data_IF_267617572450
#
_entry.id   IF_267617572450
#
_cell.length_a   1.000
_cell.length_b   1.000
_cell.length_c   1.000
_cell.angle_alpha   90.00
_cell.angle_beta   90.00
_cell.angle_gamma   90.00
#
_symmetry.space_group_name_H-M   'P 1'
#
loop_
_entity.id
_entity.type
_entity.pdbx_description
1 polymer ?
#
# COMPACT_ATOMS: atom_id res chain seq x y z
N UNK A 1 -6.34 15.82 -8.62
CA UNK A 1 -5.56 14.73 -7.93
C UNK A 1 -5.17 14.01 -8.88
N UNK A 2 -3.77 13.35 -8.11
CA UNK A 2 -2.96 12.20 -8.45
C UNK A 2 -3.75 10.82 -8.01
N UNK A 3 -3.61 9.58 -8.45
CA UNK A 3 -3.86 8.21 -8.23
C UNK A 3 -2.96 7.24 -9.02
N UNK A 4 -2.78 6.71 -7.97
CA UNK A 4 -2.54 5.08 -8.54
C UNK A 4 -2.70 4.02 -7.64
N UNK A 5 -2.50 2.64 -8.01
CA UNK A 5 -3.50 1.46 -8.10
C UNK A 5 -2.11 0.06 -8.24
N UNK A 6 -2.43 -0.54 -6.63
CA UNK A 6 -2.12 -1.65 -6.32
C UNK A 6 -3.37 -2.76 -6.22
N UNK A 7 -3.47 -3.69 -7.52
CA UNK A 7 -4.24 -4.43 -7.44
C UNK A 7 -4.16 -6.20 -6.89
N UNK A 8 -4.97 -7.01 -6.68
CA UNK A 8 -4.90 -8.33 -6.17
C UNK A 8 -4.30 -8.85 -7.36
N UNK A 9 -4.15 -10.17 -7.00
CA UNK A 9 -3.25 -10.95 -8.14
C UNK A 9 -4.35 -11.72 -9.48
N UNK A 10 -3.40 -11.46 -10.21
CA UNK A 10 -4.21 -12.08 -11.24
C UNK A 10 -5.04 -13.75 -11.63
N UNK A 11 -4.69 -14.36 -10.87
CA UNK A 11 -4.97 -15.82 -10.68
C UNK A 11 -6.49 -16.12 -9.67
N UNK A 12 -6.79 -14.51 -9.39
CA UNK A 12 -7.53 -14.61 -8.47
C UNK A 12 -9.00 -13.82 -9.14
N UNK A 13 -9.65 -14.60 -9.36
CA UNK A 13 -11.07 -13.41 -9.61
C UNK A 13 -11.90 -12.74 -8.91
N UNK A 14 -11.47 -12.81 -7.46
CA UNK A 14 -12.28 -11.55 -6.30
C UNK A 14 -11.32 -10.39 -6.81
N UNK A 15 -9.89 -10.44 -7.30
CA UNK A 15 -9.07 -9.22 -7.03
C UNK A 15 -9.24 -8.45 -8.80
N UNK A 16 -10.13 -9.34 -9.82
CA UNK A 16 -10.36 -8.38 -10.90
C UNK A 16 -12.11 -8.17 -10.56
N UNK A 17 -12.51 -8.60 -10.03
CA UNK A 17 -14.31 -7.93 -9.52
C UNK A 17 -13.87 -6.92 -8.38
N UNK A 18 -12.80 -6.65 -7.63
CA UNK A 18 -12.63 -5.57 -6.87
C UNK A 18 -12.47 -4.55 -7.49
N UNK A 19 -10.91 -4.78 -8.73
CA UNK A 19 -10.61 -3.94 -9.49
C UNK A 19 -11.63 -3.27 -9.99
N UNK A 20 -12.63 -4.19 -11.22
CA UNK A 20 -13.28 -3.72 -11.67
C UNK A 20 -14.52 -2.50 -11.00
N UNK A 21 -14.83 -2.86 -9.87
CA UNK A 21 -15.58 -1.97 -8.68
C UNK A 21 -15.17 -0.55 -8.53
N UNK A 22 -14.17 -0.86 -8.09
CA UNK A 22 -12.89 0.19 -8.05
C UNK A 22 -13.06 1.17 -9.63
N UNK A 23 -12.45 0.82 -10.45
CA UNK A 23 -12.38 1.38 -11.81
C UNK A 23 -14.24 2.25 -12.28
N UNK A 24 -15.22 1.39 -12.16
CA UNK A 24 -16.31 1.54 -12.27
C UNK A 24 -16.35 2.71 -11.39
N UNK A 25 -16.38 2.91 -10.32
CA UNK A 25 -16.39 4.30 -8.98
C UNK A 25 -16.19 5.06 -9.28
N UNK A 26 -14.89 4.68 -9.94
CA UNK A 26 -13.77 6.06 -10.09
C UNK A 26 -13.89 6.42 -11.84
N UNK A 27 -14.43 6.24 -12.40
CA UNK A 27 -13.85 5.96 -14.22
C UNK A 27 -14.42 7.58 -14.28
N UNK A 28 -15.55 8.09 -13.93
CA UNK A 28 -16.42 10.15 -14.27
C UNK A 28 -15.30 10.56 -14.33
N UNK A 29 -14.65 10.38 -12.87
CA UNK A 29 -13.40 11.05 -12.00
C UNK A 29 -11.87 11.42 -13.17
N UNK A 30 -11.86 9.92 -13.45
CA UNK A 30 -10.64 9.56 -14.13
C UNK A 30 -10.89 10.12 -15.80
N UNK A 31 -12.25 10.19 -16.50
CA UNK A 31 -12.52 10.46 -17.58
C UNK A 31 -12.88 12.12 -17.86
N UNK A 32 -12.65 12.89 -16.37
CA UNK A 32 -13.10 14.22 -16.17
C UNK A 32 -11.60 15.08 -16.23
N UNK A 33 -10.76 14.15 -15.90
CA UNK A 33 -9.62 14.42 -15.02
C UNK A 33 -9.32 15.30 -13.49
N UNK A 34 -10.45 14.87 -13.32
CA UNK A 34 -10.38 15.10 -11.73
C UNK A 34 -9.04 14.51 -10.37
N UNK A 35 -9.19 13.29 -11.06
CA UNK A 35 -8.07 12.17 -10.79
C UNK A 35 -7.43 11.95 -11.95
N UNK A 36 -6.07 11.95 -11.86
CA UNK A 36 -4.52 11.24 -13.12
C UNK A 36 -3.86 10.49 -12.05
N UNK A 37 -4.04 9.78 -13.01
CA UNK A 37 -2.69 8.60 -13.06
C UNK A 37 -1.42 8.88 -13.94
N UNK A 38 -0.36 8.94 -13.42
CA UNK A 38 0.89 9.61 -13.85
C UNK A 38 0.99 8.52 -14.64
N UNK A 39 0.81 7.24 -14.02
CA UNK A 39 1.70 5.99 -14.82
C UNK A 39 0.76 5.75 -15.69
N UNK A 40 -0.51 6.01 -15.69
CA UNK A 40 -0.98 5.15 -16.94
C UNK A 40 -1.60 4.13 -16.60
N UNK A 41 -0.96 3.50 -15.74
CA UNK A 41 -1.86 1.91 -14.98
C UNK A 41 -2.57 2.04 -14.63
N UNK A 42 -3.55 2.05 -15.15
CA UNK A 42 -5.32 1.57 -15.02
C UNK A 42 -5.92 0.57 -15.14
N UNK A 43 -5.24 -0.04 -16.25
CA UNK A 43 -6.05 -1.64 -16.03
C UNK A 43 -5.77 -2.55 -15.31
N UNK A 44 -6.88 -3.67 -15.24
CA UNK A 44 -6.03 -4.46 -14.12
C UNK A 44 -4.77 -5.34 -14.32
N UNK A 45 -4.65 -5.50 -15.80
CA UNK A 45 -3.24 -6.10 -16.13
C UNK A 45 -1.88 -5.51 -15.98
N UNK A 46 -2.07 -4.12 -15.69
CA UNK A 46 -0.88 -2.82 -15.18
C UNK A 46 -0.76 -3.09 -14.29
N UNK A 47 -1.87 -3.52 -13.27
CA UNK A 47 -2.19 -2.94 -11.83
C UNK A 47 -2.06 -4.53 -10.75
N UNK A 48 -1.96 -5.17 -11.44
CA UNK A 48 -2.18 -6.34 -10.60
C UNK A 48 -1.11 -6.79 -10.32
N UNK A 49 -0.80 -7.78 -8.56
CA UNK A 49 0.37 -7.97 -8.24
C UNK A 49 0.07 -9.43 -7.78
N UNK A 50 0.69 -10.12 -8.56
CA UNK A 50 0.88 -11.76 -8.75
C UNK A 50 1.14 -12.12 -6.92
N UNK A 51 0.40 -13.35 -7.14
CA UNK A 51 0.56 -14.12 -5.46
C UNK A 51 0.43 -13.22 -4.13
N UNK A 52 -0.44 -11.95 -4.72
CA UNK A 52 -0.93 -11.17 -3.15
C UNK A 52 0.71 -10.60 -2.80
N UNK A 53 2.12 -10.49 -3.46
CA UNK A 53 3.04 -10.49 -2.51
C UNK A 53 3.69 -8.91 -2.39
N UNK A 54 3.23 -8.65 -1.32
CA UNK A 54 3.54 -7.44 -0.76
C UNK A 54 5.12 -6.60 -0.92
N UNK A 55 6.39 -8.00 -0.91
CA UNK A 55 7.51 -6.95 -1.59
C UNK A 55 7.18 -6.71 -3.04
N UNK A 56 6.40 -7.30 -3.79
CA UNK A 56 6.06 -7.16 -5.05
C UNK A 56 5.69 -5.67 -5.28
N UNK A 57 4.42 -5.74 -4.45
CA UNK A 57 3.56 -4.60 -4.10
C UNK A 57 4.60 -2.81 -3.63
N UNK A 58 5.43 -3.53 -2.91
CA UNK A 58 6.40 -1.95 -2.49
C UNK A 58 7.39 -1.92 -3.50
N UNK A 59 8.01 -2.85 -4.63
CA UNK A 59 9.13 -2.84 -5.50
C UNK A 59 8.03 -1.88 -6.42
N UNK A 60 6.95 -2.08 -7.17
CA UNK A 60 6.17 -1.79 -7.99
C UNK A 60 5.83 0.22 -7.60
N UNK A 61 5.53 0.43 -6.07
CA UNK A 61 5.33 1.60 -6.16
C UNK A 61 6.93 2.25 -5.92
N UNK A 62 7.36 1.38 -5.32
CA UNK A 62 8.91 2.30 -5.60
C UNK A 62 9.42 2.86 -7.16
N UNK A 63 9.19 1.98 -8.14
CA UNK A 63 9.20 2.44 -9.26
C UNK A 63 8.38 3.62 -9.56
N UNK A 64 7.16 3.35 -9.57
CA UNK A 64 6.54 4.16 -9.67
C UNK A 64 6.82 5.92 -9.18
N UNK A 65 6.86 6.08 -7.81
CA UNK A 65 7.26 6.99 -7.59
C UNK A 65 8.64 7.73 -8.28
N UNK A 66 10.00 6.38 -8.38
CA UNK A 66 10.81 7.15 -9.07
C UNK A 66 10.52 8.01 -10.25
N UNK A 67 9.90 7.27 -11.16
CA UNK A 67 9.75 7.16 -12.62
C UNK A 67 8.33 8.87 -12.67
N UNK A 68 7.63 8.43 -12.00
CA UNK A 68 6.53 10.04 -12.57
C UNK A 68 6.39 10.98 -10.95
N UNK A 69 6.87 10.87 -9.83
CA UNK A 69 6.92 11.66 -8.75
C UNK A 69 8.01 12.23 -8.07
N UNK A 70 8.94 12.06 -8.86
CA UNK A 70 10.02 12.69 -8.56
C UNK A 70 10.09 13.77 -7.70
N UNK A 71 9.55 14.70 -8.34
CA UNK A 71 8.93 16.11 -7.40
C UNK A 71 8.51 16.05 -6.41
N UNK A 72 7.16 15.90 -6.60
CA UNK A 72 6.30 15.75 -5.66
C UNK A 72 6.20 14.37 -4.60
N UNK A 73 7.26 13.58 -4.58
CA UNK A 73 7.22 12.53 -3.80
C UNK A 73 6.17 10.92 -3.44
N UNK A 74 5.40 11.66 -3.89
CA UNK A 74 4.40 10.36 -3.64
C UNK A 74 2.84 11.05 -4.10
N UNK A 75 2.08 10.17 -5.06
CA UNK A 75 0.73 10.69 -5.39
C UNK A 75 -0.15 11.10 -4.39
N UNK A 76 -1.24 11.52 -4.49
CA UNK A 76 -2.07 12.39 -3.56
C UNK A 76 -2.96 10.85 -2.73
N UNK A 77 -3.38 9.44 -3.72
CA UNK A 77 -4.08 8.82 -3.34
C UNK A 77 -2.94 7.23 -3.93
N UNK A 78 -3.08 6.30 -2.74
CA UNK A 78 -2.71 5.38 -3.05
C UNK A 78 -3.65 4.26 -2.92
N UNK A 79 -4.11 3.73 -4.10
CA UNK A 79 -6.01 2.72 -3.89
C UNK A 79 -5.03 1.32 -4.33
N UNK A 80 -5.26 0.53 -2.75
CA UNK A 80 -5.32 -0.62 -2.65
C UNK A 80 -5.57 -1.78 -2.20
N UNK A 81 -5.40 -2.82 -3.34
CA UNK A 81 -6.69 -4.21 -3.21
C UNK A 81 -6.94 -4.85 -1.57
N UNK A 82 -5.49 -4.61 -1.26
CA UNK A 82 -4.98 -5.47 0.26
C UNK A 82 -4.57 -4.71 1.00
N UNK A 83 -4.79 -4.45 2.94
CA UNK A 83 -4.29 -4.10 3.86
C UNK A 83 -2.61 -4.37 3.75
N UNK A 84 -2.06 -5.41 3.59
CA UNK A 84 -0.58 -5.56 3.02
C UNK A 84 0.05 -5.09 1.98
N UNK A 85 -0.77 -4.41 0.78
CA UNK A 85 -0.29 -3.31 -0.43
C UNK A 85 -0.29 -2.13 0.65
N UNK A 86 -1.07 -1.54 1.29
CA UNK A 86 -1.01 -0.66 2.32
C UNK A 86 -0.05 -0.42 3.08
N UNK A 87 0.11 -1.55 3.52
CA UNK A 87 1.57 -1.70 4.52
C UNK A 87 2.87 -1.74 3.46
N UNK A 88 3.26 -2.23 2.82
CA UNK A 88 4.23 -1.53 1.43
C UNK A 88 4.03 -0.25 1.11
N UNK A 89 2.99 0.35 0.76
CA UNK A 89 3.32 1.62 0.32
C UNK A 89 3.24 2.52 1.96
N UNK A 90 3.19 2.33 3.18
CA UNK A 90 3.68 3.03 4.38
C UNK A 90 5.56 2.99 4.64
N UNK A 91 5.83 1.62 4.14
CA UNK A 91 6.91 1.70 4.32
C UNK A 91 7.68 2.49 3.09
N UNK A 92 7.07 2.16 1.66
CA UNK A 92 8.11 3.10 0.45
C UNK A 92 8.03 4.64 1.16
N UNK A 93 6.22 5.15 1.40
CA UNK A 93 6.74 6.44 2.10
C UNK A 93 7.71 6.63 2.85
N UNK A 94 8.11 6.28 3.64
CA UNK A 94 8.36 6.49 5.32
C UNK A 94 10.19 6.09 4.62
N UNK A 95 10.05 5.72 3.92
CA UNK A 95 11.83 5.27 3.25
C UNK A 95 12.13 6.42 1.84
N UNK A 96 11.20 7.43 1.62
CA UNK A 96 11.48 8.68 1.08
C UNK A 96 11.23 9.69 2.10
N UNK A 97 11.14 9.78 2.70
CA UNK A 97 11.22 10.72 4.44
C UNK A 97 10.01 11.76 4.39
N UNK A 98 8.99 10.68 4.09
CA UNK A 98 7.58 11.39 4.04
C UNK A 98 7.09 10.62 5.75
N UNK A 99 6.37 12.18 6.54
CA UNK A 99 6.03 11.71 7.88
C UNK A 99 5.00 11.67 7.65
N UNK A 100 4.52 10.13 8.27
CA UNK A 100 3.38 9.66 8.66
C UNK A 100 2.14 10.57 9.04
N UNK A 101 0.72 10.96 8.71
CA UNK A 101 0.35 12.14 9.27
C UNK A 101 0.25 13.56 8.59
N UNK A 102 1.50 13.79 7.97
CA UNK A 102 1.56 14.93 7.60
C UNK A 102 0.92 15.70 6.74
N UNK A 103 0.85 17.21 6.34
CA UNK A 103 -0.14 17.22 5.00
C UNK A 103 0.17 16.99 3.86
N UNK A 104 1.57 16.37 3.44
CA UNK A 104 2.12 15.87 2.50
C UNK A 104 1.78 14.05 2.00
N UNK A 105 1.28 13.58 3.64
CA UNK A 105 0.80 11.92 3.46
C UNK A 105 -0.63 11.57 2.77
N UNK A 106 -0.47 10.70 1.55
CA UNK A 106 -1.35 10.59 1.07
C UNK A 106 -2.47 9.37 1.95
N UNK A 107 -3.93 9.86 0.88
CA UNK A 107 -4.94 8.87 1.26
C UNK A 107 -4.44 7.15 0.68
N UNK A 108 -4.49 6.37 1.63
CA UNK A 108 -3.42 5.41 1.55
C UNK A 108 -5.29 4.24 1.82
N UNK A 109 -5.41 3.22 0.66
CA UNK A 109 -6.75 2.82 1.13
C UNK A 109 -6.25 1.03 1.05
N UNK A 110 -7.37 0.49 1.84
CA UNK A 110 -7.03 -0.89 2.41
C UNK A 110 -8.14 -2.25 2.31
N UNK A 111 -7.95 -3.07 2.16
CA UNK A 111 -9.42 -4.04 1.72
C UNK A 111 -9.09 -5.41 3.05
N UNK A 112 -9.72 -5.85 3.98
CA UNK A 112 -8.99 -7.09 4.70
C UNK A 112 -9.62 -6.22 6.43
N UNK A 113 -9.35 -5.25 6.60
CA UNK A 113 -9.63 -5.06 7.97
C UNK A 113 -8.41 -5.50 8.69
N UNK A 114 -7.46 -5.91 8.46
CA UNK A 114 -6.90 -6.44 10.12
C UNK A 114 -6.06 -5.88 10.87
N UNK A 115 -5.88 -6.35 11.92
CA UNK A 115 -5.69 -5.98 12.97
C UNK A 115 -4.70 -4.61 13.22
N UNK A 116 -3.29 -4.94 12.11
CA UNK A 116 -2.47 -3.96 11.94
C UNK A 116 -3.29 -2.61 11.04
N UNK A 117 -3.87 -2.70 9.91
CA UNK A 117 -4.38 -1.63 9.30
C UNK A 117 -5.39 -1.01 9.87
N UNK A 118 -6.53 -0.98 10.96
CA UNK A 118 -6.88 -0.79 11.62
C UNK A 118 -6.31 0.35 12.81
N UNK A 119 -5.39 -0.58 13.46
CA UNK A 119 -4.00 0.30 14.10
C UNK A 119 -3.90 1.51 13.79
N UNK A 120 -3.14 1.57 12.27
CA UNK A 120 -2.69 2.73 10.97
C UNK A 120 -3.86 4.00 11.03
N UNK A 121 -5.52 2.77 10.90
CA UNK A 121 -5.99 3.68 10.30
C UNK A 121 -6.23 4.64 11.72
N UNK A 122 -6.35 4.64 13.13
CA UNK A 122 -6.08 5.25 14.07
C UNK A 122 -5.45 6.06 14.79
N UNK A 123 -3.79 5.40 13.93
CA UNK A 123 -2.74 6.26 14.20
C UNK A 123 -2.82 6.99 13.00
N UNK A 124 -3.89 7.48 11.94
CA UNK A 124 -3.42 8.28 10.85
C UNK A 124 -2.64 7.93 9.52
N UNK A 125 -2.37 6.71 9.64
CA UNK A 125 -1.11 6.49 8.57
C UNK A 125 -2.38 5.85 7.35
N UNK A 126 -3.23 5.11 7.79
CA UNK A 126 -4.26 4.45 6.28
C UNK A 126 -5.52 5.36 6.66
N UNK A 127 -6.22 5.57 5.90
CA UNK A 127 -7.27 6.59 5.48
C UNK A 127 -8.89 5.82 5.83
N UNK A 128 -8.22 4.29 5.07
CA UNK A 128 -9.47 3.68 5.04
C UNK A 128 -9.18 2.13 4.99
N UNK A 129 -10.10 1.08 5.32
CA UNK A 129 -10.02 -0.27 4.96
C UNK A 129 -11.53 -0.94 4.55
N UNK A 130 -11.78 -2.02 4.02
CA UNK A 130 -12.95 -2.36 3.35
C UNK A 130 -13.51 -3.32 4.65
N UNK A 131 -14.19 -3.68 5.99
CA UNK A 131 -14.48 -4.77 6.29
C UNK A 131 -15.59 -5.57 5.48
N UNK A 132 -15.26 -6.52 5.57
CA UNK A 132 -16.35 -8.36 5.08
C UNK A 132 -16.40 -9.20 6.81
N UNK A 133 -18.27 -8.51 7.29
CA UNK A 133 -18.38 -9.77 8.40
C UNK A 133 -18.18 -11.00 7.77
N UNK A 134 -16.65 -11.63 8.14
CA UNK A 134 -16.64 -13.63 7.91
C UNK A 134 -17.54 -14.38 8.66
N UNK A 135 -17.84 -13.98 9.98
CA UNK A 135 -18.99 -14.70 10.47
C UNK A 135 -20.26 -14.80 10.04
N UNK A 136 -20.73 -13.40 9.63
CA UNK A 136 -21.90 -13.42 8.58
C UNK A 136 -22.04 -14.38 7.40
N UNK A 137 -20.49 -14.24 6.90
CA UNK A 137 -20.20 -15.28 5.26
C UNK A 137 -20.89 -16.71 6.15
N UNK A 138 -19.90 -17.15 7.11
CA UNK A 138 -19.81 -18.45 7.28
C UNK A 138 -21.07 -18.75 7.97
N UNK A 139 -22.19 -17.85 8.44
CA UNK A 139 -23.15 -18.48 8.84
C UNK A 139 -24.50 -18.42 7.99
N UNK A 140 -23.70 -17.41 6.98
CA UNK A 140 -25.15 -17.60 5.64
C UNK A 140 -24.64 -19.17 4.65
N UNK A 141 -23.13 -19.39 4.82
CA UNK A 141 -22.96 -20.41 3.83
C UNK A 141 -23.64 -21.82 4.85
N UNK A 142 -23.14 -21.63 6.17
CA UNK A 142 -23.61 -22.77 6.57
C UNK A 142 -25.09 -23.04 6.85
N UNK A 143 -25.69 -21.96 6.92
CA UNK A 143 -27.52 -22.28 6.41
C UNK A 143 -27.90 -22.47 5.17
N UNK A 144 -27.08 -22.38 4.17
CA UNK A 144 -27.90 -22.35 2.99
C UNK A 144 -27.48 -24.23 3.01
N UNK A 145 -26.39 -24.60 3.46
CA UNK A 145 -26.24 -25.70 3.15
C UNK A 145 -27.15 -26.66 3.86
N UNK A 146 -27.26 -26.35 5.14
CA UNK A 146 -28.58 -26.74 5.98
C UNK A 146 -30.13 -26.94 5.33
N UNK A 147 -30.24 -25.81 5.13
CA UNK A 147 -31.86 -25.57 4.12
C UNK A 147 -31.91 -26.56 2.70
N UNK A 148 -30.26 -26.50 2.40
CA UNK A 148 -30.31 -27.38 1.07
C UNK A 148 -30.58 -29.06 1.66
N UNK A 149 -29.74 -29.60 2.53
CA UNK A 149 -30.03 -30.99 3.00
C UNK A 149 -31.67 -31.36 3.73
N UNK A 150 -32.17 -30.06 4.17
CA UNK A 150 -33.61 -30.35 5.03
C UNK A 150 -34.54 -30.41 3.62
N UNK A 151 -33.96 -30.00 1.87
CA UNK A 151 -35.45 -29.59 1.29
C UNK A 151 -36.07 -28.20 1.90
N UNK A 152 -35.41 -27.41 2.52
CA UNK A 152 -35.67 -26.20 2.66
C UNK A 152 -35.46 -25.17 1.22
N UNK A 153 -36.19 -24.38 1.44
CA UNK A 153 -35.96 -23.23 0.49
C UNK A 153 -34.53 -22.14 0.59
N UNK A 154 -33.16 -22.90 0.02
CA UNK A 154 -31.91 -21.93 0.03
C UNK A 154 -32.65 -20.31 -0.07
N UNK A 155 -31.97 -18.99 0.79
CA UNK A 155 -31.97 -18.19 0.62
C UNK A 155 -30.68 -17.22 -0.15
N UNK A 156 -31.59 -17.21 -1.44
CA UNK A 156 -30.61 -16.08 -2.36
C UNK A 156 -31.37 -15.29 -2.83
N UNK A 157 -30.85 -13.74 -2.54
CA UNK A 157 -31.05 -12.70 -2.59
C UNK A 157 -30.80 -12.10 -4.17
N UNK A 158 -29.62 -12.49 -4.92
CA UNK A 158 -29.34 -12.60 -6.15
C UNK A 158 -29.13 -13.10 -7.05
N UNK A 159 -30.25 -13.15 -8.23
CA UNK A 159 -30.32 -13.60 -9.50
C UNK A 159 -30.02 -13.05 -10.83
N UNK A 160 -28.83 -12.21 -10.62
CA UNK A 160 -29.04 -11.45 -12.18
C UNK A 160 -27.47 -11.15 -12.47
N UNK A 161 -26.32 -11.30 -10.87
CA UNK A 161 -25.44 -10.87 -10.97
C UNK A 161 -23.51 -11.72 -11.99
N UNK A 162 -24.07 -13.07 -11.10
CA UNK A 162 -22.98 -13.54 -10.78
C UNK A 162 -23.50 -14.88 -12.28
N UNK A 163 -23.21 -14.89 -13.42
CA UNK A 163 -22.80 -15.77 -14.47
C UNK A 163 -21.55 -16.48 -14.72
N UNK A 164 -21.95 -18.21 -14.26
CA UNK A 164 -20.35 -18.92 -14.47
C UNK A 164 -20.34 -19.97 -15.42
N UNK A 165 -21.20 -19.37 -17.03
CA UNK A 165 -20.98 -19.58 -18.42
C UNK A 165 -21.87 -20.39 -18.86
N UNK A 166 -22.41 -20.77 -17.75
CA UNK A 166 -23.99 -22.13 -17.90
C UNK A 166 -25.08 -21.38 -17.69
N UNK A 167 -24.97 -21.05 -16.92
CA UNK A 167 -26.10 -19.88 -16.13
C UNK A 167 -26.09 -19.28 -14.73
N UNK A 168 -27.25 -18.32 -14.66
CA UNK A 168 -26.80 -17.17 -13.77
C UNK A 168 -26.71 -17.85 -12.38
N UNK A 169 -26.28 -17.68 -11.91
CA UNK A 169 -25.74 -18.71 -10.14
C UNK A 169 -26.49 -18.03 -9.15
N UNK A 170 -27.98 -17.82 -8.29
CA UNK A 170 -28.29 -17.76 -7.55
C UNK A 170 -27.34 -17.25 -6.24
N UNK A 171 -27.14 -16.27 -5.61
CA UNK A 171 -25.95 -15.78 -5.33
C UNK A 171 -26.73 -15.10 -3.54
N UNK A 172 -26.08 -15.31 -2.44
CA UNK A 172 -25.87 -14.62 -1.09
C UNK A 172 -25.32 -13.77 -0.94
N UNK A 173 -25.48 -12.77 -1.00
CA UNK A 173 -24.36 -11.29 -1.09
C UNK A 173 -24.34 -10.84 0.50
N UNK A 174 -22.71 -10.53 0.87
CA UNK A 174 -22.74 -10.03 2.55
C UNK A 174 -22.16 -8.59 2.02
N UNK A 175 -22.69 -7.56 3.23
CA UNK A 175 -22.26 -6.22 2.86
C UNK A 175 -20.82 -5.80 3.57
N UNK A 176 -20.30 -5.42 2.66
CA UNK A 176 -18.76 -4.58 2.87
C UNK A 176 -18.79 -3.25 3.38
N UNK A 177 -18.60 -2.96 4.45
CA UNK A 177 -18.46 -1.57 5.45
C UNK A 177 -16.71 -1.19 4.98
N UNK A 178 -16.95 0.72 5.16
CA UNK A 178 -15.76 1.28 5.08
C UNK A 178 -15.75 1.40 6.89
N UNK A 179 -14.39 1.41 6.70
CA UNK A 179 -13.80 1.11 8.41
C UNK A 179 -12.51 2.12 8.46
N UNK A 180 -13.07 3.64 8.85
CA UNK A 180 -12.09 4.18 8.71
C UNK A 180 -12.20 5.16 10.14
N UNK A 181 -11.14 5.87 10.96
CA UNK A 181 -10.76 6.81 12.18
C UNK A 181 -12.16 7.13 12.69
N UNK A 182 -13.25 7.31 11.79
CA UNK A 182 -14.65 7.68 12.78
C UNK A 182 -15.39 6.56 12.93
N UNK A 183 -15.17 5.28 12.64
CA UNK A 183 -16.10 4.45 12.86
C UNK A 183 -15.68 3.03 13.28
N UNK A 184 -13.94 2.96 13.34
CA UNK A 184 -13.66 1.71 13.70
C UNK A 184 -13.73 0.64 15.05
N UNK A 185 -14.07 1.57 15.62
CA UNK A 185 -14.84 1.19 16.80
C UNK A 185 -15.90 -0.44 16.82
N UNK A 186 -16.59 0.40 15.76
CA UNK A 186 -17.38 -1.10 14.95
C UNK A 186 -17.09 -2.15 15.07
N UNK A 187 -16.14 -2.71 14.96
CA UNK A 187 -15.21 -4.07 15.21
C UNK A 187 -14.99 -4.31 15.88
N UNK A 188 -15.04 -3.72 17.48
CA UNK A 188 -14.99 -3.76 19.00
C UNK A 188 -16.34 -4.50 18.96
N UNK A 189 -17.56 -3.20 19.09
CA UNK A 189 -18.41 -3.18 19.30
C UNK A 189 -19.33 -4.81 18.77
N UNK A 190 -18.96 -5.09 17.77
CA UNK A 190 -19.66 -6.20 16.64
C UNK A 190 -18.68 -7.91 17.04
N UNK A 191 -17.76 -7.58 18.14
CA UNK A 191 -16.54 -8.87 18.58
C UNK A 191 -15.58 -9.50 17.96
N UNK A 192 -15.73 -8.48 16.62
CA UNK A 192 -14.20 -8.76 15.67
C UNK A 192 -13.34 -8.77 16.38
N UNK A 193 -12.65 -7.46 16.72
CA UNK A 193 -11.29 -8.08 17.67
C UNK A 193 -12.30 -7.55 19.48
N UNK A 194 -10.87 -7.04 20.48
CA UNK A 194 -11.01 -6.39 21.55
C UNK A 194 -10.09 -5.25 21.64
N UNK A 195 -10.69 -3.91 22.34
CA UNK A 195 -10.00 -2.97 22.38
C UNK A 195 -8.52 -2.90 22.53
N UNK A 196 -8.14 -3.92 23.07
CA UNK A 196 -6.41 -3.74 23.52
C UNK A 196 -6.16 -3.94 21.93
N UNK A 197 -6.59 -5.18 21.22
CA UNK A 197 -5.73 -5.37 19.87
C UNK A 197 -5.94 -4.58 18.85
N UNK A 198 -6.73 -3.52 19.35
CA UNK A 198 -6.87 -2.52 17.75
C UNK A 198 -6.30 -0.99 18.56
N UNK A 199 -5.44 -0.96 19.80
CA UNK A 199 -5.15 0.25 20.15
C UNK A 199 -3.80 0.43 19.31
N UNK A 200 -3.69 2.34 19.26
CA UNK A 200 -2.48 2.12 18.12
C UNK A 200 -1.36 2.01 19.07
N UNK A 201 0.21 1.29 18.26
CA UNK A 201 1.03 1.18 18.72
C UNK A 201 1.87 2.68 19.12
N UNK A 202 2.61 2.97 20.15
CA UNK A 202 2.94 4.11 20.85
C UNK A 202 4.39 4.36 20.06
N UNK A 203 3.64 5.63 18.68
CA UNK A 203 4.87 6.83 17.74
C UNK A 203 6.31 6.67 19.21
N UNK A 204 7.08 5.73 18.60
CA UNK A 204 8.45 5.78 18.75
C UNK A 204 9.00 7.26 19.43
N UNK A 205 9.11 7.23 20.19
CA UNK A 205 9.39 8.52 21.04
C UNK A 205 10.76 8.97 20.04
N UNK A 206 11.11 10.02 19.42
CA UNK A 206 12.21 10.37 19.11
C UNK A 206 13.51 10.25 20.31
N UNK A 207 14.27 9.38 20.18
CA UNK A 207 15.68 9.48 20.87
C UNK A 207 16.29 10.65 21.32
N UNK A 208 16.59 10.93 22.08
CA UNK A 208 17.37 11.95 22.43
C UNK A 208 18.38 12.42 21.85
N UNK A 209 18.61 13.19 21.14
CA UNK A 209 19.86 13.53 20.59
C UNK A 209 20.69 14.16 21.45
N UNK A 210 21.96 12.49 22.03
CA UNK A 210 22.83 13.01 22.86
C UNK A 210 23.44 14.57 23.02
N UNK A 211 22.99 15.00 23.66
CA UNK A 211 23.52 16.63 24.33
C UNK A 211 25.01 16.39 23.63
N UNK A 212 26.20 16.99 22.75
CA UNK A 212 27.56 17.23 22.85
C UNK A 212 28.01 17.58 24.10
N UNK A 213 28.68 16.30 24.94
CA UNK A 213 29.58 16.87 25.69
C UNK A 213 30.49 18.26 25.52
N UNK A 214 30.90 19.47 26.34
CA UNK A 214 31.43 20.51 25.75
C UNK A 214 32.54 19.87 26.70
N UNK A 215 33.48 19.47 25.61
CA UNK A 215 35.09 19.62 25.03
C UNK A 215 35.70 20.56 25.96
N UNK A 216 36.29 20.61 26.97
CA UNK A 216 37.17 21.38 27.80
C UNK A 216 38.37 21.99 26.45
N UNK A 217 37.88 23.40 26.35
CA UNK A 217 39.38 23.33 25.30
C UNK A 217 40.81 23.48 25.79
N UNK A 218 42.05 22.74 25.32
CA UNK A 218 42.92 23.03 25.90
C UNK A 218 43.78 24.93 25.17
N UNK A 219 44.26 24.78 26.18
CA UNK A 219 45.12 26.04 26.41
C UNK A 219 46.29 26.19 25.13
N UNK A 220 46.90 27.05 24.37
CA UNK A 220 47.44 27.31 23.46
C UNK A 220 49.07 27.27 24.11
N UNK A 221 50.00 26.38 22.93
CA UNK A 221 51.09 26.49 23.44
C UNK A 221 52.05 26.28 21.98
N UNK A 222 52.32 27.48 22.07
CA UNK A 222 53.61 27.84 21.11
C UNK A 222 54.08 27.62 19.86
N UNK A 223 53.88 27.92 18.97
CA UNK A 223 55.26 27.63 17.28
C UNK A 223 56.69 27.10 17.52
N UNK A 224 57.28 26.81 16.96
CA UNK A 224 58.33 27.49 16.16
C UNK A 224 58.17 26.97 14.54
N UNK A 225 58.84 28.00 13.87
CA UNK A 225 59.17 27.93 12.04
C UNK A 225 59.86 26.54 11.92
N UNK A 226 60.00 26.06 10.72
CA UNK A 226 60.94 26.55 9.59
C UNK A 226 60.93 25.38 8.73
N UNK A 227 61.46 25.47 7.20
CA UNK A 227 61.55 24.96 6.03
C UNK A 227 60.92 24.03 5.44
N UNK A 228 60.67 24.14 4.20
CA UNK A 228 61.17 23.76 2.91
C UNK A 228 60.88 22.40 2.04
N UNK A 229 60.23 22.55 1.23
CA UNK A 229 60.52 22.11 0.03
C UNK A 229 60.21 20.79 -0.46
N UNK A 230 59.03 20.46 -1.48
CA UNK A 230 59.60 20.70 -2.61
C UNK A 230 58.66 19.30 -3.64
N UNK A 231 58.35 19.62 -5.20
CA UNK A 231 58.27 18.45 -6.03
C UNK A 231 57.38 17.36 -5.90
N UNK A 232 56.57 17.48 -7.12
CA UNK A 232 56.10 16.78 -8.32
C UNK A 232 55.31 15.82 -8.57
N UNK A 233 53.79 16.07 -9.03
CA UNK A 233 53.37 15.24 -10.22
C UNK A 233 54.02 13.50 -10.45
N UNK A 234 51.82 12.96 -9.87
CA UNK A 234 51.58 12.53 -11.49
C UNK A 234 49.91 12.79 -11.06
N UNK A 235 49.57 13.00 -12.56
CA UNK A 235 48.19 12.73 -12.76
C UNK A 235 48.09 10.95 -13.50
N UNK A 236 47.12 10.24 -13.27
CA UNK A 236 46.50 9.15 -13.54
C UNK A 236 44.84 9.19 -13.71
N UNK A 237 44.14 9.18 -14.89
CA UNK A 237 43.21 9.22 -15.66
C UNK A 237 42.74 7.99 -15.48
N UNK A 238 41.48 7.27 -15.34
CA UNK A 238 40.81 5.95 -15.19
C UNK A 238 40.43 5.83 -16.62
N UNK A 239 40.60 5.17 -17.48
CA UNK A 239 39.81 4.51 -18.36
C UNK A 239 38.82 3.74 -18.57
N UNK A 240 37.48 4.51 -19.25
CA UNK A 240 36.38 3.33 -19.22
C UNK A 240 36.50 1.83 -19.89
N UNK A 241 35.71 1.24 -19.17
CA UNK A 241 35.03 -0.38 -19.30
C UNK A 241 34.56 -0.30 -20.44
N UNK A 242 34.59 -1.62 -21.61
CA UNK A 242 33.73 -1.52 -22.78
C UNK A 242 32.47 -2.52 -22.75
N UNK A 243 31.35 -1.68 -23.34
CA UNK A 243 30.02 -1.86 -23.55
C UNK A 243 30.17 -3.08 -24.35
N UNK A 244 29.15 -4.00 -23.74
CA UNK A 244 29.08 -5.63 -24.23
C UNK A 244 27.93 -5.00 -25.06
N UNK A 245 27.44 -5.48 -26.21
CA UNK A 245 26.64 -5.49 -27.22
C UNK A 245 25.81 -7.08 -27.08
N UNK A 246 24.49 -6.93 -26.36
CA UNK A 246 23.56 -8.36 -26.35
C UNK A 246 23.16 -8.25 -27.75
N UNK A 247 22.98 -9.05 -28.87
CA UNK A 247 22.56 -9.28 -30.30
C UNK A 247 21.69 -10.35 -29.89
N UNK A 248 19.97 -9.70 -30.02
CA UNK A 248 18.89 -11.18 -29.85
C UNK A 248 19.67 -11.98 -31.28
N UNK A 249 19.29 -13.00 -31.20
CA UNK A 249 18.88 -14.08 -32.07
C UNK A 249 17.59 -14.05 -32.39
N UNK A 250 17.17 -13.92 -33.96
CA UNK A 250 15.69 -14.37 -34.06
C UNK A 250 16.02 -16.06 -34.77
N UNK A 251 14.72 -16.78 -34.35
CA UNK A 251 14.04 -17.83 -34.98
C UNK A 251 12.94 -17.58 -34.44
#
# INVERSE_FOLDING_TARGET
>A
YTIEFLMGSPDDNSALFLCNGIQEGLQEYLDDGTLVCKSGNTSFDDTAIMRWSETSAKSKLESIIKEFYMEEKTPDIICTAYDGFAYAAEEVLSDNDLESGSEEWPVITGYGSEVRAVKDIAAGKMSFTMFMDREELAKGGAQMAIDYLTGEKVDVKDYSQYDNGMKIVGTFTCGAQVIDKDNYQILVDNGTYTEDEIVPDPTPTPEATPTPEVTDTPEATSTPEDSSKDDSEAKTTPTPAPKTTLKLAKD
#
